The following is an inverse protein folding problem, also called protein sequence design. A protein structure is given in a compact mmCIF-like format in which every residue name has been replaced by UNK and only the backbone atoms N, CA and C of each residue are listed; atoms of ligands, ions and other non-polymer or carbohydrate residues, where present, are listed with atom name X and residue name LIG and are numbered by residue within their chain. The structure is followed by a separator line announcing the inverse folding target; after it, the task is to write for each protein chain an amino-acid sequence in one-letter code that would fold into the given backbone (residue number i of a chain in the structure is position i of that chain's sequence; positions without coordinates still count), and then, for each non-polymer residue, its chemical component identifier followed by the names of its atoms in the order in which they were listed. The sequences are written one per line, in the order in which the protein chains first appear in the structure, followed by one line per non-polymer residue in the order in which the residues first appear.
data_IF_009798756634
#
_entry.id   IF_009798756634
#
_cell.length_a   1.000
_cell.length_b   1.000
_cell.length_c   1.000
_cell.angle_alpha   90.00
_cell.angle_beta   90.00
_cell.angle_gamma   90.00
#
_symmetry.space_group_name_H-M   'P 1'
#
loop_
_entity.id
_entity.type
_entity.pdbx_description
1 polymer ?
#
# COMPACT_ATOMS: atom_id res chain seq x y z
N UNK A 1 -29.99 -12.91 -16.96
CA UNK A 1 -29.75 -14.17 -16.71
C UNK A 1 -28.16 -13.97 -16.46
N UNK A 2 -28.17 -14.81 -15.38
CA UNK A 2 -25.95 -14.95 -15.10
C UNK A 2 -25.72 -16.63 -15.48
N UNK A 3 -24.67 -16.30 -15.81
CA UNK A 3 -24.05 -17.81 -15.60
C UNK A 3 -22.49 -17.73 -14.42
N UNK A 4 -22.91 -18.80 -13.65
CA UNK A 4 -22.04 -18.22 -12.19
C UNK A 4 -21.50 -19.72 -12.40
N UNK A 5 -20.26 -19.53 -12.26
CA UNK A 5 -19.18 -20.67 -12.28
C UNK A 5 -18.97 -21.43 -11.21
N UNK A 6 -19.27 -22.45 -11.27
CA UNK A 6 -19.92 -23.37 -10.18
C UNK A 6 -18.48 -24.71 -10.41
N UNK A 7 -18.00 -25.39 -9.16
CA UNK A 7 -17.37 -26.52 -8.74
C UNK A 7 -17.87 -26.85 -7.97
N UNK A 8 -17.47 -28.29 -7.50
CA UNK A 8 -17.78 -28.58 -6.13
C UNK A 8 -17.23 -28.48 -4.95
N UNK A 9 -16.15 -27.48 -5.07
CA UNK A 9 -15.14 -26.83 -3.87
C UNK A 9 -15.83 -25.47 -3.50
N UNK A 10 -16.97 -25.30 -4.22
CA UNK A 10 -17.33 -23.62 -3.91
C UNK A 10 -18.50 -24.02 -3.18
N UNK A 11 -18.53 -23.68 -2.47
CA UNK A 11 -19.17 -23.52 -0.65
C UNK A 11 -20.65 -22.51 -0.14
N UNK A 12 -20.04 -21.28 -1.26
CA UNK A 12 -20.75 -20.24 -0.45
C UNK A 12 -21.35 -19.40 -1.72
N UNK A 13 -22.44 -18.60 -2.02
CA UNK A 13 -23.02 -18.11 -2.64
C UNK A 13 -23.29 -16.35 -2.04
N UNK A 14 -22.27 -15.60 -2.85
CA UNK A 14 -22.57 -14.17 -2.07
C UNK A 14 -22.83 -13.38 -4.17
N UNK A 15 -23.06 -12.09 -3.44
CA UNK A 15 -23.83 -11.31 -4.09
C UNK A 15 -22.86 -9.54 -4.14
N UNK A 16 -22.36 -9.19 -4.74
CA UNK A 16 -21.96 -8.03 -5.15
C UNK A 16 -22.15 -7.12 -5.92
N UNK A 17 -22.90 -5.76 -5.96
CA UNK A 17 -23.03 -5.31 -6.80
C UNK A 17 -24.09 -5.29 -7.76
N UNK A 18 -25.36 -6.37 -6.94
CA UNK A 18 -26.34 -7.21 -7.79
C UNK A 18 -25.30 -8.08 -8.93
N UNK A 19 -24.37 -8.64 -8.65
CA UNK A 19 -23.83 -9.39 -9.45
C UNK A 19 -23.28 -10.66 -8.72
N UNK A 20 -24.01 -12.00 -9.42
CA UNK A 20 -24.04 -12.95 -8.08
C UNK A 20 -22.45 -13.71 -8.24
N UNK A 21 -22.19 -14.29 -7.30
CA UNK A 21 -21.07 -15.17 -7.41
C UNK A 21 -21.13 -16.33 -6.83
N UNK A 22 -20.40 -17.13 -7.05
CA UNK A 22 -19.77 -18.78 -6.00
C UNK A 22 -18.65 -18.84 -5.48
N UNK A 23 -18.30 -18.75 -4.63
CA UNK A 23 -16.62 -18.96 -4.01
C UNK A 23 -16.64 -19.94 -3.43
N UNK A 24 -15.31 -20.39 -2.72
CA UNK A 24 -15.08 -21.27 -2.11
C UNK A 24 -14.48 -20.31 -0.80
N UNK A 25 -14.90 -20.67 0.33
CA UNK A 25 -14.85 -20.37 1.85
C UNK A 25 -13.89 -21.46 2.55
N UNK A 26 -12.57 -21.41 2.66
CA UNK A 26 -11.72 -22.12 3.70
C UNK A 26 -10.94 -21.62 4.84
N UNK A 27 -10.91 -22.13 6.46
CA UNK A 27 -10.34 -21.52 6.67
C UNK A 27 -10.68 -19.89 7.70
N UNK A 28 -12.60 -19.57 7.48
CA UNK A 28 -13.13 -18.53 7.15
C UNK A 28 -12.83 -17.56 6.42
N UNK A 29 -11.79 -17.56 5.57
CA UNK A 29 -11.91 -16.60 4.19
C UNK A 29 -11.97 -17.36 3.23
N UNK A 30 -12.60 -16.18 2.05
CA UNK A 30 -12.97 -16.55 1.15
C UNK A 30 -11.16 -16.82 0.15
N UNK A 31 -11.56 -17.96 -0.43
CA UNK A 31 -10.33 -18.31 -1.05
C UNK A 31 -9.97 -17.85 -2.46
N UNK A 32 -9.05 -17.43 -3.07
CA UNK A 32 -8.03 -17.77 -4.78
C UNK A 32 -8.94 -19.00 -5.48
N UNK A 33 -9.33 -18.78 -6.65
CA UNK A 33 -9.45 -20.05 -7.71
C UNK A 33 -8.24 -20.40 -8.19
N UNK A 34 -8.46 -21.65 -8.70
CA UNK A 34 -7.02 -22.24 -9.16
C UNK A 34 -6.86 -21.61 -10.85
N UNK A 35 -5.38 -21.46 -11.09
CA UNK A 35 -5.08 -20.36 -12.09
C UNK A 35 -5.92 -21.05 -13.62
N UNK A 36 -6.45 -21.59 -13.61
CA UNK A 36 -7.06 -22.02 -14.87
C UNK A 36 -8.99 -23.23 -14.53
N UNK A 37 -10.21 -22.36 -14.94
CA UNK A 37 -11.10 -22.64 -15.24
C UNK A 37 -11.88 -23.25 -15.81
N UNK A 38 -12.59 -24.15 -16.46
CA UNK A 38 -13.51 -24.39 -17.26
C UNK A 38 -14.81 -23.41 -17.02
N UNK A 39 -15.12 -23.14 -18.59
CA UNK A 39 -15.97 -22.08 -18.64
C UNK A 39 -16.82 -22.35 -19.70
N UNK A 40 -18.04 -22.40 -19.87
CA UNK A 40 -19.16 -22.72 -20.78
C UNK A 40 -20.04 -22.09 -21.73
N UNK A 41 -20.01 -21.30 -21.67
CA UNK A 41 -21.03 -19.90 -21.77
C UNK A 41 -20.80 -18.67 -22.88
N UNK A 42 -21.56 -18.29 -23.96
CA UNK A 42 -21.59 -17.16 -24.67
C UNK A 42 -22.00 -16.36 -23.67
N UNK A 43 -21.31 -15.09 -23.49
CA UNK A 43 -21.47 -14.11 -22.59
C UNK A 43 -21.52 -12.58 -23.43
N UNK A 44 -22.04 -11.68 -22.94
CA UNK A 44 -22.35 -10.51 -23.11
C UNK A 44 -21.06 -9.57 -22.20
N UNK A 45 -20.89 -10.44 -20.80
CA UNK A 45 -20.15 -9.52 -20.06
C UNK A 45 -18.93 -10.57 -19.67
N UNK A 46 -17.94 -10.77 -18.49
CA UNK A 46 -17.51 -11.68 -17.76
C UNK A 46 -17.28 -10.36 -16.76
N UNK A 47 -17.21 -10.97 -15.46
CA UNK A 47 -16.97 -10.40 -13.80
C UNK A 47 -16.19 -11.27 -13.06
N UNK A 48 -15.35 -10.57 -12.53
CA UNK A 48 -14.20 -10.96 -11.63
C UNK A 48 -13.45 -10.73 -10.48
N UNK A 49 -14.23 -11.41 -9.35
CA UNK A 49 -13.82 -11.11 -7.66
C UNK A 49 -13.09 -10.96 -7.20
N UNK A 50 -12.35 -10.08 -6.73
CA UNK A 50 -11.33 -10.13 -5.69
C UNK A 50 -10.66 -9.32 -6.11
N UNK A 51 -9.80 -9.04 -7.42
CA UNK A 51 -9.01 -8.28 -8.27
C UNK A 51 -7.90 -7.28 -7.33
N UNK A 52 -7.25 -7.69 -6.08
CA UNK A 52 -6.41 -7.18 -5.31
C UNK A 52 -5.47 -8.15 -5.86
N UNK A 53 -3.69 -7.40 -5.15
CA UNK A 53 -2.37 -7.74 -5.65
C UNK A 53 -2.62 -8.92 -4.28
N UNK A 54 -2.34 -9.76 -4.80
CA UNK A 54 -2.19 -11.17 -3.95
C UNK A 54 -1.13 -11.41 -3.01
N UNK A 55 0.11 -10.53 -3.20
CA UNK A 55 1.09 -9.78 -2.39
C UNK A 55 0.71 -8.44 -1.60
N UNK A 56 1.47 -8.08 -0.21
CA UNK A 56 0.92 -7.35 0.61
C UNK A 56 2.65 -5.91 0.27
N UNK A 57 3.59 -6.61 0.18
CA UNK A 57 4.20 -5.43 -0.53
C UNK A 57 4.23 -4.66 -1.93
N UNK A 58 4.36 -3.68 -1.97
CA UNK A 58 4.78 -3.01 -2.83
C UNK A 58 5.89 -2.18 -3.44
N UNK A 59 6.95 -2.38 -2.31
CA UNK A 59 8.05 -1.93 -2.45
C UNK A 59 9.31 -2.83 -1.68
N UNK A 60 10.35 -2.98 -1.74
CA UNK A 60 11.46 -3.55 -1.04
C UNK A 60 11.64 -2.64 0.56
N UNK A 61 11.78 -3.48 1.22
CA UNK A 61 11.37 -3.10 2.82
C UNK A 61 13.60 -2.09 3.22
N UNK A 62 13.73 -2.34 4.05
CA UNK A 62 15.13 -2.55 4.08
C UNK A 62 16.08 -2.43 2.90
N UNK A 63 15.74 -2.86 2.02
CA UNK A 63 16.32 -3.69 1.09
C UNK A 63 17.70 -4.73 1.22
N UNK A 64 17.09 -5.63 2.38
CA UNK A 64 17.57 -6.39 2.75
C UNK A 64 17.63 -7.79 1.45
N UNK A 65 16.08 -7.41 0.60
CA UNK A 65 15.32 -8.35 -0.39
C UNK A 65 16.10 -7.94 -1.66
N UNK A 66 16.48 -6.39 -1.68
CA UNK A 66 17.48 -6.15 -3.03
C UNK A 66 18.27 -7.38 -3.35
N UNK A 67 17.92 -8.33 -3.88
CA UNK A 67 19.31 -8.88 -4.90
C UNK A 67 19.23 -7.98 -5.86
N UNK A 68 20.55 -7.65 -6.21
CA UNK A 68 21.60 -6.77 -6.81
C UNK A 68 20.39 -6.69 -8.63
N UNK A 69 19.88 -5.65 -9.06
CA UNK A 69 18.94 -5.38 -10.16
C UNK A 69 17.37 -6.18 -10.11
N UNK A 70 17.58 -6.72 -8.87
CA UNK A 70 16.06 -7.04 -8.93
C UNK A 70 14.99 -6.43 -8.35
N UNK A 71 14.07 -6.30 -9.64
CA UNK A 71 13.10 -4.85 -9.17
C UNK A 71 11.88 -5.38 -9.17
N UNK A 72 11.33 -6.66 -9.36
CA UNK A 72 10.39 -7.63 -8.77
C UNK A 72 9.13 -7.15 -8.24
N UNK A 73 10.46 -6.58 -6.92
CA UNK A 73 8.74 -6.79 -6.03
C UNK A 73 8.41 -5.18 -5.67
N UNK A 74 9.24 -3.94 -6.76
CA UNK A 74 8.53 -2.81 -6.66
C UNK A 74 7.85 -2.88 -7.62
N UNK A 75 6.07 -2.23 -7.03
CA UNK A 75 4.85 -2.03 -7.76
C UNK A 75 4.44 -0.54 -8.32
N UNK A 76 4.90 0.07 -9.22
CA UNK A 76 4.49 1.53 -9.26
C UNK A 76 2.81 1.18 -10.00
N UNK A 77 2.05 2.08 -10.16
CA UNK A 77 0.60 2.31 -11.18
C UNK A 77 0.92 2.15 -12.15
N UNK A 78 0.25 1.03 -13.25
CA UNK A 78 0.96 1.09 -14.57
C UNK A 78 1.16 -0.05 -14.96
N UNK A 79 2.16 -0.76 -13.88
CA UNK A 79 3.04 -1.86 -13.68
C UNK A 79 1.54 -3.11 -13.89
N UNK A 80 2.02 -4.15 -15.11
CA UNK A 80 0.82 -5.27 -15.19
C UNK A 80 1.45 -6.48 -14.18
N UNK A 81 0.71 -6.99 -13.38
CA UNK A 81 0.90 -7.84 -12.29
C UNK A 81 0.80 -9.56 -13.34
N UNK A 82 -0.62 -9.30 -13.70
CA UNK A 82 -0.79 -10.46 -14.42
C UNK A 82 -1.48 -10.51 -15.82
N UNK A 83 -1.92 -11.31 -16.65
CA UNK A 83 -3.28 -11.60 -17.47
C UNK A 83 -4.27 -12.64 -17.23
N UNK A 84 -4.95 -12.22 -17.53
CA UNK A 84 -6.46 -13.03 -17.99
C UNK A 84 -6.40 -13.52 -19.47
N UNK A 85 -6.67 -15.00 -19.74
CA UNK A 85 -6.85 -15.24 -20.67
C UNK A 85 -8.28 -16.04 -20.83
N UNK A 86 -8.71 -15.64 -21.78
CA UNK A 86 -10.37 -15.86 -22.46
C UNK A 86 -10.25 -16.45 -23.59
N UNK A 87 -10.07 -17.96 -23.72
CA UNK A 87 -9.79 -19.09 -24.75
C UNK A 87 -11.84 -19.36 -25.23
N UNK A 88 -11.53 -19.19 -26.58
CA UNK A 88 -12.90 -19.62 -27.01
C UNK A 88 -13.09 -20.91 -27.50
N UNK A 89 -14.24 -21.34 -28.07
CA UNK A 89 -14.18 -22.80 -29.07
C UNK A 89 -13.73 -22.68 -30.39
N UNK A 90 -13.90 -21.59 -31.15
CA UNK A 90 -12.99 -21.50 -32.49
C UNK A 90 -11.65 -20.86 -32.11
N UNK A 91 -10.78 -21.58 -30.97
CA UNK A 91 -9.44 -21.54 -30.12
C UNK A 91 -8.51 -20.20 -30.83
N UNK A 92 -9.75 -19.00 -30.76
CA UNK A 92 -9.08 -17.55 -30.32
C UNK A 92 -9.05 -16.63 -28.98
N UNK A 93 -8.25 -16.58 -28.84
CA UNK A 93 -8.27 -15.89 -27.36
C UNK A 93 -8.17 -14.37 -27.83
N UNK A 94 -8.74 -14.00 -26.05
CA UNK A 94 -8.90 -12.39 -25.43
C UNK A 94 -8.00 -12.47 -24.12
N UNK A 95 -6.97 -11.46 -24.33
CA UNK A 95 -5.87 -11.70 -23.49
C UNK A 95 -6.25 -10.48 -23.02
N UNK A 96 -6.71 -10.11 -21.67
CA UNK A 96 -6.80 -8.96 -20.50
C UNK A 96 -5.13 -8.75 -19.49
N UNK A 97 -4.47 -7.37 -19.81
CA UNK A 97 -4.21 -6.88 -19.13
C UNK A 97 -4.11 -7.08 -17.44
N UNK A 98 -3.73 -7.25 -16.33
CA UNK A 98 -4.40 -6.78 -15.18
C UNK A 98 -3.12 -6.17 -14.95
N UNK A 99 -3.35 -5.02 -14.32
CA UNK A 99 -2.71 -3.32 -14.19
C UNK A 99 -2.74 -3.16 -12.85
N UNK A 100 -1.63 -2.94 -12.03
CA UNK A 100 -2.12 -1.93 -10.69
C UNK A 100 -2.06 -0.63 -10.73
N UNK A 101 -3.27 -0.20 -10.27
CA UNK A 101 -3.99 0.87 -10.55
C UNK A 101 -5.05 1.23 -11.51
N UNK A 102 -5.63 -0.01 -12.35
CA UNK A 102 -6.34 0.26 -13.56
C UNK A 102 -7.38 -1.10 -12.71
N UNK A 103 -7.41 -2.31 -13.07
CA UNK A 103 -8.19 -3.65 -12.81
C UNK A 103 -6.99 -4.07 -11.73
N UNK A 104 -6.15 -3.69 -10.59
CA UNK A 104 -6.08 -4.22 -9.77
C UNK A 104 -5.51 -3.24 -8.48
N UNK A 105 -5.55 -3.47 -7.35
CA UNK A 105 -5.58 -2.53 -6.24
C UNK A 105 -4.89 -3.52 -4.76
N UNK A 106 -4.22 -2.92 -4.25
CA UNK A 106 -3.27 -3.63 -3.11
C UNK A 106 -4.44 -3.20 -1.91
N UNK A 107 -5.08 -4.07 -1.35
CA UNK A 107 -6.24 -4.25 -0.26
C UNK A 107 -4.96 -4.36 0.81
N UNK A 108 -3.74 -5.12 1.56
CA UNK A 108 -3.66 -5.26 2.52
C UNK A 108 -2.85 -3.42 3.33
N UNK A 109 -2.82 -3.11 2.15
CA UNK A 109 -2.14 -1.68 2.60
C UNK A 109 -3.23 -0.28 2.33
N UNK A 110 -4.23 -0.69 1.51
CA UNK A 110 -5.00 0.56 1.47
C UNK A 110 -6.41 0.55 2.58
N UNK A 111 -6.48 -1.18 2.98
CA UNK A 111 -7.71 -1.34 4.01
C UNK A 111 -7.21 -1.75 5.40
N UNK A 112 -8.03 -1.63 6.39
CA UNK A 112 -7.98 -2.73 7.80
C UNK A 112 -8.53 -4.01 7.29
N UNK A 113 -7.66 -4.89 7.44
CA UNK A 113 -7.93 -6.51 7.19
C UNK A 113 -9.34 -6.47 8.36
N UNK A 114 -10.32 -7.46 8.09
CA UNK A 114 -11.11 -8.11 9.18
C UNK A 114 -10.46 -8.94 10.22
N UNK A 115 -10.48 -9.55 10.98
CA UNK A 115 -10.72 -9.83 12.06
C UNK A 115 -10.14 -11.44 11.79
N UNK A 116 -10.93 -11.70 11.22
CA UNK A 116 -10.73 -13.34 10.73
C UNK A 116 -10.11 -13.44 9.35
N UNK A 117 -8.92 -12.29 8.71
CA UNK A 117 -8.38 -12.13 7.87
C UNK A 117 -6.99 -12.32 8.40
N UNK A 118 -6.29 -13.47 8.74
CA UNK A 118 -5.12 -13.61 8.58
C UNK A 118 -3.96 -13.56 7.94
N UNK A 119 -3.81 -11.58 7.74
CA UNK A 119 -3.15 -10.96 6.22
C UNK A 119 -2.59 -10.18 7.36
N UNK A 120 -0.85 -9.71 6.41
CA UNK A 120 -0.21 -8.72 6.55
C UNK A 120 -0.70 -7.79 6.26
N UNK A 121 -0.67 -6.73 7.51
CA UNK A 121 -1.31 -5.41 6.86
C UNK A 121 -0.19 -3.96 7.65
N UNK A 122 0.58 -4.36 8.18
CA UNK A 122 1.37 -3.39 8.67
C UNK A 122 0.58 -1.98 8.92
N UNK A 123 -0.04 -1.57 9.92
CA UNK A 123 -0.80 -0.56 10.28
C UNK A 123 -1.52 -0.20 9.33
N UNK A 124 -1.82 -0.42 8.12
CA UNK A 124 -2.97 -0.40 7.66
C UNK A 124 -4.00 0.34 8.44
N UNK A 125 -5.04 1.49 7.49
CA UNK A 125 -5.04 2.10 6.32
C UNK A 125 -4.33 2.82 5.54
N UNK A 126 -3.47 3.19 4.74
CA UNK A 126 -2.36 3.94 4.20
C UNK A 126 -3.44 4.39 2.93
N UNK A 127 -4.72 5.55 3.25
CA UNK A 127 -5.38 5.83 2.34
C UNK A 127 -5.20 7.30 2.64
N UNK A 128 -4.15 8.06 2.41
CA UNK A 128 -3.89 9.37 2.34
C UNK A 128 -2.85 9.35 1.33
N UNK A 129 -2.95 10.63 0.34
CA UNK A 129 -3.96 11.68 0.47
C UNK A 129 -5.22 11.66 -0.05
N UNK A 130 -5.84 10.51 -0.87
CA UNK A 130 -7.09 9.75 -1.00
C UNK A 130 -8.09 10.09 -0.22
N UNK A 131 -8.01 9.90 1.25
CA UNK A 131 -8.81 10.40 2.01
C UNK A 131 -9.50 11.73 1.84
N UNK A 132 -8.52 12.76 2.42
CA UNK A 132 -8.35 13.98 2.96
C UNK A 132 -8.06 14.98 1.72
N UNK A 133 -7.65 14.63 0.33
CA UNK A 133 -7.79 15.41 -0.61
C UNK A 133 -8.72 15.19 -2.24
N UNK A 134 -9.80 15.76 -2.00
CA UNK A 134 -11.13 15.29 -2.72
C UNK A 134 -10.63 15.38 -4.55
N UNK A 135 -9.48 15.94 -4.58
CA UNK A 135 -8.66 15.56 -6.37
C UNK A 135 -8.07 14.39 -6.91
N UNK A 136 -7.16 14.06 -5.05
CA UNK A 136 -6.17 12.89 -5.14
C UNK A 136 -7.66 12.16 -5.62
N UNK A 137 -8.72 11.93 -5.10
CA UNK A 137 -10.00 10.95 -4.99
C UNK A 137 -10.54 10.71 -6.19
N UNK A 138 -10.99 11.69 -7.14
CA UNK A 138 -11.40 12.26 -8.09
C UNK A 138 -10.18 11.31 -9.25
N UNK A 139 -9.06 11.74 -9.12
CA UNK A 139 -7.91 11.00 -10.31
C UNK A 139 -8.19 9.26 -9.71
N UNK A 140 -8.22 9.16 -8.32
CA UNK A 140 -8.20 7.67 -7.98
C UNK A 140 -8.98 6.79 -9.14
N UNK A 141 -10.26 7.88 -8.65
CA UNK A 141 -12.35 6.68 -9.75
C UNK A 141 -11.72 7.26 -11.02
N UNK A 142 -11.27 8.27 -11.62
CA UNK A 142 -11.00 8.13 -13.49
C UNK A 142 -9.79 7.18 -13.70
N UNK A 143 -8.83 6.37 -12.49
CA UNK A 143 -7.60 5.63 -12.90
C UNK A 143 -8.53 4.28 -12.65
N UNK A 144 -9.05 3.71 -11.67
CA UNK A 144 -9.40 2.64 -11.55
C UNK A 144 -10.65 2.10 -11.92
N UNK A 145 -10.87 1.03 -12.74
CA UNK A 145 -11.64 0.11 -13.25
C UNK A 145 -12.17 -1.40 -12.61
N UNK A 146 -12.59 -0.56 -11.30
CA UNK A 146 -13.01 -1.52 -10.66
C UNK A 146 -14.26 -1.16 -9.74
N UNK A 147 -15.52 -2.28 -9.70
CA UNK A 147 -16.26 -2.05 -8.67
C UNK A 147 -16.37 -2.52 -7.41
N UNK A 148 -16.45 -1.51 -6.49
CA UNK A 148 -16.25 -1.67 -4.77
C UNK A 148 -17.24 -2.74 -4.43
N UNK A 149 -16.74 -3.55 -3.78
CA UNK A 149 -17.78 -4.31 -2.44
C UNK A 149 -17.88 -3.25 -1.11
N UNK A 150 -18.57 -2.50 -0.91
CA UNK A 150 -18.65 -1.88 0.07
C UNK A 150 -19.75 -1.85 1.18
N UNK A 151 -19.92 -3.81 1.47
CA UNK A 151 -20.33 -4.82 2.61
C UNK A 151 -19.04 -4.41 3.35
N UNK A 152 -19.46 -4.46 4.80
CA UNK A 152 -18.80 -4.32 6.33
C UNK A 152 -17.82 -5.69 6.35
N UNK A 153 -18.46 -6.62 5.84
CA UNK A 153 -17.89 -7.79 5.75
C UNK A 153 -16.98 -8.51 4.84
N UNK A 154 -17.34 -6.92 3.92
CA UNK A 154 -16.09 -7.42 2.93
C UNK A 154 -14.33 -7.72 3.20
N UNK A 155 -13.77 -8.96 2.63
CA UNK A 155 -12.70 -8.98 2.73
C UNK A 155 -11.76 -8.83 1.47
N UNK A 156 -10.29 -9.19 1.34
CA UNK A 156 -9.65 -9.04 0.46
C UNK A 156 -9.78 -9.54 -0.98
N UNK A 157 -10.16 -10.83 -0.62
CA UNK A 157 -10.85 -11.10 -2.00
C UNK A 157 -12.54 -11.64 -2.28
N UNK A 158 -12.90 -11.07 -1.84
CA UNK A 158 -14.40 -10.34 -2.35
C UNK A 158 -14.41 -8.84 -2.26
N UNK A 159 -13.56 -7.44 -2.45
CA UNK A 159 -13.69 -6.44 -2.66
C UNK A 159 -13.67 -5.66 -3.75
N UNK A 160 -12.90 -6.26 -4.25
CA UNK A 160 -13.03 -5.72 -6.09
C UNK A 160 -13.87 -6.42 -7.11
N UNK A 161 -14.38 -5.76 -7.91
CA UNK A 161 -14.87 -6.66 -9.24
C UNK A 161 -14.32 -6.00 -9.95
N UNK A 162 -13.89 -6.64 -11.23
CA UNK A 162 -13.36 -5.88 -12.71
C UNK A 162 -14.48 -6.98 -13.43
N UNK A 163 -15.36 -5.77 -14.67
CA UNK A 163 -15.73 -6.58 -15.66
C UNK A 163 -15.40 -5.73 -16.44
N UNK A 164 -14.91 -7.08 -17.62
CA UNK A 164 -14.92 -6.86 -18.72
C UNK A 164 -15.70 -7.65 -20.21
N UNK A 165 -16.02 -6.81 -21.01
CA UNK A 165 -17.48 -7.04 -22.02
C UNK A 165 -16.50 -7.57 -22.80
N UNK A 166 -17.27 -8.75 -23.75
CA UNK A 166 -16.73 -9.55 -24.48
C UNK A 166 -17.55 -9.64 -25.75
N UNK A 167 -16.96 -10.25 -26.85
CA UNK A 167 -18.28 -10.74 -28.17
C UNK A 167 -18.99 -11.96 -27.84
N UNK A 168 -20.00 -10.94 -27.85
CA UNK A 168 -21.49 -12.40 -27.43
C UNK A 168 -21.59 -13.61 -28.44
N UNK A 169 -20.74 -13.48 -29.52
CA UNK A 169 -20.78 -14.22 -30.62
C UNK A 169 -20.02 -15.67 -30.20
N UNK A 170 -19.17 -15.41 -29.29
CA UNK A 170 -18.41 -16.09 -29.09
C UNK A 170 -18.24 -17.28 -27.66
N UNK A 171 -18.19 -18.27 -28.00
CA UNK A 171 -18.77 -19.13 -26.72
C UNK A 171 -17.37 -19.24 -25.57
N UNK A 172 -17.50 -19.00 -24.51
CA UNK A 172 -15.56 -18.97 -24.07
C UNK A 172 -15.53 -20.49 -23.64
N UNK A 173 -14.80 -21.12 -23.53
CA UNK A 173 -14.59 -22.82 -23.58
C UNK A 173 -13.81 -22.99 -21.69
N UNK A 174 -12.94 -21.39 -21.83
CA UNK A 174 -11.54 -21.63 -20.58
C UNK A 174 -11.26 -20.17 -20.26
N UNK A 175 -11.02 -20.18 -19.30
CA UNK A 175 -10.46 -19.04 -18.70
C UNK A 175 -8.88 -19.10 -17.61
N UNK A 176 -7.60 -18.61 -18.40
CA UNK A 176 -6.88 -18.91 -17.69
C UNK A 176 -6.33 -17.52 -17.00
N UNK A 177 -5.52 -17.62 -15.40
CA UNK A 177 -5.17 -16.35 -14.82
C UNK A 177 -3.56 -16.89 -15.03
N UNK A 178 -2.92 -15.77 -15.35
CA UNK A 178 -1.30 -16.51 -15.28
C UNK A 178 -0.38 -15.22 -14.78
N UNK A 179 -0.02 -14.97 -13.93
CA UNK A 179 0.98 -14.22 -13.45
C UNK A 179 1.71 -13.43 -14.22
N UNK A 180 2.42 -12.45 -13.79
CA UNK A 180 3.59 -11.72 -14.76
C UNK A 180 5.13 -12.17 -13.78
N UNK A 181 5.77 -12.61 -14.49
CA UNK A 181 7.17 -13.01 -13.44
C UNK A 181 8.26 -11.98 -13.43
N UNK A 182 8.07 -11.23 -14.15
CA UNK A 182 8.59 -9.50 -13.90
C UNK A 182 7.98 -9.21 -12.65
N UNK A 183 7.05 -9.39 -11.78
CA UNK A 183 6.28 -8.95 -10.73
C UNK A 183 6.29 -9.83 -9.85
N UNK A 184 6.60 -9.31 -8.40
CA UNK A 184 6.06 -10.52 -6.98
C UNK A 184 4.33 -10.04 -6.89
N UNK A 185 3.87 -9.00 -7.11
CA UNK A 185 2.50 -8.85 -6.47
C UNK A 185 1.40 -9.95 -6.82
N UNK A 186 1.52 -10.26 -8.13
CA UNK A 186 0.31 -11.46 -8.65
C UNK A 186 -0.55 -10.42 -8.28
N UNK A 187 -2.21 -11.34 -8.38
CA UNK A 187 -3.71 -10.94 -7.97
C UNK A 187 -4.53 -12.20 -7.60
N UNK A 188 -5.41 -11.56 -7.12
CA UNK A 188 -6.27 -12.85 -6.64
C UNK A 188 -7.65 -13.00 -7.49
N UNK A 189 -8.37 -13.88 -8.11
CA UNK A 189 -9.26 -13.86 -8.53
C UNK A 189 -10.17 -15.15 -7.53
N UNK A 190 -11.12 -14.91 -6.86
CA UNK A 190 -11.87 -15.59 -6.07
C UNK A 190 -13.61 -16.07 -6.49
N UNK A 191 -13.76 -15.33 -7.27
CA UNK A 191 -15.08 -15.93 -8.16
C UNK A 191 -15.12 -15.42 -9.78
N UNK A 192 -15.61 -15.81 -10.49
CA UNK A 192 -16.09 -15.58 -11.85
C UNK A 192 -17.70 -15.76 -12.33
N UNK A 193 -18.12 -14.66 -12.37
CA UNK A 193 -19.34 -15.14 -13.03
C UNK A 193 -19.67 -14.06 -14.65
N UNK A 194 -20.92 -14.56 -15.18
CA UNK A 194 -21.13 -14.05 -17.34
C UNK A 194 -22.55 -13.88 -16.91
N UNK A 195 -22.55 -12.67 -17.62
CA UNK A 195 -23.96 -11.94 -17.78
C UNK A 195 -24.01 -12.39 -19.41
N UNK A 196 -25.19 -13.66 -19.69
CA UNK A 196 -25.11 -14.63 -20.90
C UNK A 196 -25.44 -13.25 -21.94
N UNK A 197 -24.66 -13.99 -23.25
CA UNK A 197 -25.28 -13.35 -24.87
C UNK A 197 -26.62 -12.76 -24.59
N UNK A 198 -27.07 -11.46 -24.75
CA UNK A 198 -28.10 -10.93 -25.04
C UNK A 198 -28.76 -10.04 -23.95
N UNK A 199 -28.19 -10.60 -22.52
CA UNK A 199 -28.27 -9.48 -21.24
C UNK A 199 -28.18 -8.26 -21.45
N UNK A 200 -28.74 -7.85 -20.05
CA UNK A 200 -29.43 -6.37 -20.82
C UNK A 200 -27.36 -6.17 -19.40
N UNK A 201 -26.97 -4.67 -19.55
CA UNK A 201 -25.91 -4.07 -19.06
C UNK A 201 -26.01 -3.14 -18.04
N UNK A 202 -26.25 -3.58 -17.05
CA UNK A 202 -26.48 -2.31 -15.92
C UNK A 202 -25.67 -1.10 -16.04
N UNK A 203 -26.52 0.51 -16.08
CA UNK A 203 -25.53 1.06 -16.55
C UNK A 203 -25.06 1.80 -14.90
N UNK A 204 -25.18 1.04 -14.27
CA UNK A 204 -24.21 1.36 -12.80
C UNK A 204 -22.82 0.42 -12.81
N UNK A 205 -22.38 -0.29 -14.39
CA UNK A 205 -21.60 -1.54 -13.81
C UNK A 205 -20.09 -0.43 -14.70
N UNK A 206 -18.72 -0.46 -13.94
CA UNK A 206 -17.67 0.39 -15.01
C UNK A 206 -17.04 -1.39 -15.23
N UNK A 207 -17.26 -0.84 -16.40
CA UNK A 207 -16.79 -2.01 -17.37
C UNK A 207 -15.65 -1.65 -18.37
N UNK A 208 -14.68 -2.03 -18.62
CA UNK A 208 -14.05 -2.14 -20.22
C UNK A 208 -14.01 -3.35 -21.21
N UNK A 209 -13.45 -2.70 -22.34
CA UNK A 209 -13.66 -3.53 -23.59
C UNK A 209 -11.92 -3.87 -24.14
N UNK A 210 -11.95 -4.90 -25.05
CA UNK A 210 -10.42 -5.30 -25.62
C UNK A 210 -9.79 -3.61 -26.32
N UNK A 211 -10.84 -2.77 -26.64
CA UNK A 211 -10.47 -1.81 -27.42
C UNK A 211 -9.76 -0.82 -25.96
N UNK A 212 -10.08 -0.64 -25.28
CA UNK A 212 -9.89 0.27 -23.93
C UNK A 212 -8.23 -0.44 -23.99
N UNK A 213 -7.88 -1.46 -23.86
CA UNK A 213 -6.39 -1.92 -23.58
C UNK A 213 -5.67 -1.72 -25.03
N UNK A 214 -5.94 -1.91 -26.04
CA UNK A 214 -5.48 -1.87 -27.18
C UNK A 214 -4.81 -0.23 -27.56
N UNK A 215 -5.95 0.31 -27.26
CA UNK A 215 -5.86 1.95 -27.46
C UNK A 215 -5.01 2.35 -25.99
N UNK A 216 -4.38 1.65 -24.75
CA UNK A 216 -4.24 1.92 -24.23
C UNK A 216 -4.69 3.45 -23.34
N UNK A 217 -6.22 3.24 -23.25
CA UNK A 217 -6.90 4.25 -22.65
C UNK A 217 -7.04 4.24 -21.04
N UNK A 218 -6.37 3.48 -20.40
CA UNK A 218 -5.30 3.63 -19.26
C UNK A 218 -4.20 4.49 -18.76
N UNK A 219 -3.43 4.67 -19.70
CA UNK A 219 -2.41 5.47 -19.79
C UNK A 219 -2.53 6.81 -19.15
N UNK A 220 -3.32 7.61 -19.63
CA UNK A 220 -2.67 8.56 -19.12
C UNK A 220 -4.22 9.42 -17.56
N UNK A 221 -5.10 8.47 -17.81
CA UNK A 221 -5.63 8.45 -16.33
C UNK A 221 -4.52 7.82 -14.92
N UNK A 222 -3.72 6.70 -15.66
CA UNK A 222 -3.08 6.28 -14.52
C UNK A 222 -1.33 6.98 -14.52
N UNK A 223 -1.15 8.08 -15.27
CA UNK A 223 -0.37 9.05 -15.22
C UNK A 223 -0.55 10.02 -14.34
N UNK A 224 -2.00 10.49 -14.36
CA UNK A 224 -2.14 11.15 -13.50
C UNK A 224 -2.10 11.13 -11.97
N UNK A 225 -2.60 9.81 -11.87
CA UNK A 225 -2.69 8.82 -10.31
C UNK A 225 -1.32 9.30 -10.07
N UNK A 226 -0.48 8.33 -10.60
CA UNK A 226 1.55 8.70 -10.86
C UNK A 226 1.84 9.97 -9.98
N UNK A 227 1.34 10.93 -11.35
CA UNK A 227 1.97 12.53 -10.89
C UNK A 227 1.28 12.74 -9.40
N UNK A 228 0.00 12.74 -9.19
CA UNK A 228 -0.54 13.09 -7.77
C UNK A 228 0.38 12.63 -6.65
N UNK A 229 0.34 11.08 -6.55
CA UNK A 229 1.20 9.96 -5.78
C UNK A 229 2.72 9.83 -5.44
N UNK A 230 3.26 10.09 -6.39
CA UNK A 230 4.70 10.14 -6.53
C UNK A 230 5.50 11.34 -7.25
N UNK A 231 6.85 11.63 -7.01
CA UNK A 231 7.42 12.85 -7.00
C UNK A 231 8.01 12.65 -8.45
N UNK A 232 7.94 13.29 -9.36
CA UNK A 232 8.76 13.61 -10.49
C UNK A 232 10.18 14.68 -10.67
N UNK A 233 11.05 14.75 -11.63
CA UNK A 233 12.07 15.18 -11.36
C UNK A 233 11.16 16.44 -12.03
N UNK A 234 10.60 16.78 -13.29
CA UNK A 234 10.10 17.55 -14.13
C UNK A 234 8.77 18.38 -13.07
N UNK A 235 8.35 18.10 -11.93
CA UNK A 235 7.91 18.44 -10.93
C UNK A 235 8.18 19.59 -10.00
N UNK A 236 10.04 19.41 -9.49
CA UNK A 236 10.77 20.04 -9.17
C UNK A 236 11.05 21.56 -9.50
N UNK A 237 10.27 22.69 -8.45
CA UNK A 237 10.15 24.19 -8.90
C UNK A 237 11.89 24.34 -9.65
N UNK A 238 12.01 25.49 -10.21
CA UNK A 238 13.19 25.79 -10.75
C UNK A 238 13.83 26.84 -9.48
N UNK A 239 12.74 27.26 -8.59
CA UNK A 239 13.20 27.92 -7.38
C UNK A 239 12.00 27.67 -5.80
N UNK A 240 12.52 27.14 -4.92
CA UNK A 240 11.95 27.15 -3.90
C UNK A 240 12.30 28.29 -2.96
N UNK A 241 10.91 28.81 -2.86
CA UNK A 241 10.73 30.10 -1.23
C UNK A 241 11.24 29.37 -0.25
N UNK A 242 12.16 30.16 0.53
CA UNK A 242 12.71 29.94 1.79
C UNK A 242 11.79 29.76 3.26
N UNK A 243 10.97 28.84 3.53
CA UNK A 243 9.99 28.38 5.16
C UNK A 243 10.26 29.20 5.73
N UNK A 244 9.45 30.14 6.28
CA UNK A 244 9.15 30.68 7.36
C UNK A 244 9.32 29.44 8.92
N UNK A 245 10.01 29.38 9.52
CA UNK A 245 9.93 28.48 10.38
C UNK A 245 9.44 29.33 11.99
N UNK A 246 8.39 28.94 12.33
CA UNK A 246 7.83 29.52 13.65
C UNK A 246 8.90 29.33 14.78
N UNK A 247 9.55 30.15 15.47
CA UNK A 247 10.57 29.94 16.59
C UNK A 247 11.94 29.88 15.98
N UNK A 248 12.25 29.78 15.18
CA UNK A 248 13.55 29.58 14.59
C UNK A 248 14.78 29.99 15.54
N UNK A 249 15.42 29.31 16.11
CA UNK A 249 16.35 29.54 17.16
C UNK A 249 17.86 29.11 16.48
N UNK A 250 17.93 27.69 15.54
CA UNK A 250 19.05 27.55 15.31
C UNK A 250 19.60 27.99 14.32
N UNK A 251 21.33 27.98 14.17
CA UNK A 251 22.36 28.49 13.06
C UNK A 251 21.33 28.32 12.11
N UNK A 252 21.21 29.62 11.21
CA UNK A 252 20.34 29.33 10.25
C UNK A 252 21.60 29.24 8.65
N UNK A 253 21.37 28.00 8.31
CA UNK A 253 22.64 27.94 7.25
C UNK A 253 21.42 27.85 5.81
N UNK A 254 22.01 28.44 5.17
CA UNK A 254 21.36 28.80 3.35
C UNK A 254 22.41 27.96 2.64
N UNK A 255 21.95 27.12 2.07
CA UNK A 255 22.17 26.64 0.64
C UNK A 255 21.89 27.47 -0.66
N UNK A 256 22.98 27.94 -1.59
CA UNK A 256 22.89 28.46 -2.82
C UNK A 256 23.05 27.81 -3.84
N UNK A 257 22.19 28.39 -4.97
CA UNK A 257 22.16 27.58 -6.09
C UNK A 257 20.89 27.86 -6.91
N UNK A 258 20.60 26.08 -7.39
CA UNK A 258 19.11 25.80 -8.19
C UNK A 258 18.37 25.98 -7.26
N UNK A 259 16.64 25.41 -7.45
CA UNK A 259 15.98 25.15 -6.64
C UNK A 259 16.17 23.94 -5.41
N UNK A 260 16.90 22.93 -5.99
CA UNK A 260 17.48 21.98 -5.14
C UNK A 260 17.96 22.71 -4.05
N UNK A 261 18.98 23.61 -3.95
CA UNK A 261 19.50 24.00 -2.62
C UNK A 261 18.54 25.00 -2.02
N UNK A 262 17.32 25.41 -2.19
CA UNK A 262 16.42 26.22 -1.57
C UNK A 262 15.26 25.13 -1.08
N UNK A 263 15.36 23.81 -1.48
CA UNK A 263 14.59 22.70 -0.90
C UNK A 263 15.26 22.28 0.26
N UNK A 264 16.78 22.65 0.04
CA UNK A 264 17.68 21.82 1.41
C UNK A 264 17.65 22.45 2.71
N UNK A 265 17.50 24.08 2.16
CA UNK A 265 17.66 25.12 3.14
C UNK A 265 15.88 24.69 3.77
N UNK A 266 15.22 24.57 3.15
CA UNK A 266 14.11 24.16 3.99
C UNK A 266 14.11 23.48 4.47
N UNK A 267 14.25 22.03 4.32
CA UNK A 267 14.75 20.54 4.94
C UNK A 267 15.34 20.53 6.43
N UNK A 268 16.69 21.74 6.13
CA UNK A 268 17.50 22.13 7.16
C UNK A 268 16.99 22.96 7.93
N UNK A 269 15.91 23.68 7.77
CA UNK A 269 15.18 24.30 8.57
C UNK A 269 13.70 24.00 9.33
N UNK A 270 13.80 23.05 8.75
CA UNK A 270 12.49 22.25 9.45
C UNK A 270 13.04 20.64 10.36
N UNK A 271 13.88 20.37 9.76
CA UNK A 271 14.94 19.26 10.95
C UNK A 271 15.43 19.67 11.96
N UNK A 272 15.96 20.74 11.89
CA UNK A 272 16.95 20.74 13.02
C UNK A 272 15.43 21.36 14.16
N UNK A 273 14.60 21.69 14.01
CA UNK A 273 13.49 22.41 14.86
C UNK A 273 13.06 21.52 15.62
N UNK A 274 12.67 20.45 14.33
CA UNK A 274 12.04 18.97 14.56
C UNK A 274 13.09 18.22 15.10
N UNK A 275 14.00 17.96 15.20
CA UNK A 275 14.80 16.75 16.36
C UNK A 275 15.11 17.81 17.35
N UNK A 276 15.38 19.29 17.73
CA UNK A 276 15.08 19.81 19.04
C UNK A 276 13.80 19.90 19.58
N UNK A 277 13.06 20.20 18.88
CA UNK A 277 11.53 20.23 19.79
C UNK A 277 10.71 19.06 19.73
N UNK A 278 10.90 18.24 19.00
CA UNK A 278 9.60 17.14 18.33
C UNK A 278 10.05 15.83 19.05
N UNK A 279 11.54 15.56 18.28
CA UNK A 279 11.98 14.36 19.10
C UNK A 279 12.78 14.53 20.55
N UNK A 280 12.94 15.64 21.07
CA UNK A 280 13.46 15.66 22.24
C UNK A 280 12.62 16.68 23.13
N UNK A 281 11.65 16.30 24.17
CA UNK A 281 10.67 17.15 24.90
C UNK A 281 11.36 17.63 25.71
N UNK A 282 10.61 18.76 26.48
CA UNK A 282 11.15 19.11 27.80
C UNK A 282 11.72 19.17 28.47
N UNK A 283 11.57 17.97 29.33
CA UNK A 283 11.87 16.88 30.14
C UNK A 283 12.68 15.92 30.19
N UNK A 284 13.34 16.21 28.25
CA UNK A 284 14.30 15.14 27.98
C UNK A 284 13.77 13.89 27.22
N UNK A 285 13.18 13.53 27.71
CA UNK A 285 12.73 12.05 26.69
C UNK A 285 13.01 12.39 25.29
N UNK A 286 13.84 11.12 24.97
CA UNK A 286 14.12 11.34 22.99
C UNK A 286 12.99 10.46 22.70
N UNK A 287 12.78 10.67 21.46
CA UNK A 287 11.81 9.78 20.80
C UNK A 287 12.68 9.79 19.16
N UNK A 288 12.29 8.47 18.56
CA UNK A 288 12.83 8.15 17.21
C UNK A 288 12.49 8.68 16.15
N UNK A 289 10.81 8.65 16.11
CA UNK A 289 10.73 9.81 15.08
C UNK A 289 9.37 10.60 15.93
N UNK A 290 9.14 11.62 15.17
CA UNK A 290 7.90 12.77 15.57
C UNK A 290 6.56 12.33 15.60
N UNK A 291 5.97 12.90 16.70
CA UNK A 291 4.66 12.50 16.89
C UNK A 291 3.58 13.03 15.34
N UNK A 292 2.89 11.98 15.03
CA UNK A 292 1.93 12.11 14.44
C UNK A 292 2.72 12.56 12.82
N UNK A 293 3.71 11.74 13.00
CA UNK A 293 4.49 11.83 11.44
C UNK A 293 3.96 11.12 10.44
N UNK A 294 3.36 10.98 8.87
CA UNK A 294 3.26 10.61 7.68
C UNK A 294 4.50 9.18 7.86
N UNK A 295 3.31 7.91 7.80
CA UNK A 295 3.64 6.90 7.76
C UNK A 295 2.88 6.39 6.01
N UNK A 296 4.55 5.59 5.17
CA UNK A 296 3.92 5.25 4.03
C UNK A 296 4.33 3.81 3.78
N UNK A 297 2.94 3.54 4.49
CA UNK A 297 3.58 1.29 4.55
C UNK A 297 4.60 0.85 4.88
N UNK A 298 5.12 1.57 6.09
CA UNK A 298 6.14 0.94 6.59
C UNK A 298 7.43 0.29 6.01
N UNK A 299 7.78 1.52 5.06
CA UNK A 299 8.83 1.24 3.71
C UNK A 299 8.46 0.72 2.63
N UNK A 300 7.41 -0.55 2.73
CA UNK A 300 6.54 -1.46 1.87
C UNK A 300 5.63 -0.76 0.77
N UNK A 301 5.34 0.54 0.57
CA UNK A 301 4.30 1.31 0.40
C UNK A 301 4.02 1.82 -0.73
N UNK A 302 3.41 2.00 -1.43
CA UNK A 302 3.26 2.43 -2.92
C UNK A 302 2.81 3.92 -2.78
N UNK A 303 3.53 5.02 -1.91
CA UNK A 303 3.52 6.09 -2.52
C UNK A 303 2.18 6.63 -0.99
N UNK A 304 0.95 6.18 -1.18
CA UNK A 304 0.02 6.81 0.03
C UNK A 304 0.69 6.03 1.37
N UNK A 305 0.32 7.07 2.46
CA UNK A 305 0.18 7.15 3.64
C UNK A 305 -0.86 7.13 4.90
N UNK A 306 0.00 7.18 5.67
CA UNK A 306 -1.32 7.18 7.16
C UNK A 306 -0.61 8.32 8.21
N UNK A 307 -1.19 9.03 8.50
CA UNK A 307 -1.04 9.84 9.87
C UNK A 307 -0.79 9.00 11.52
N UNK A 308 0.31 8.55 12.39
CA UNK A 308 0.29 7.68 13.29
C UNK A 308 1.45 8.09 14.23
N UNK A 309 1.69 7.48 15.32
CA UNK A 309 2.84 8.18 15.64
C UNK A 309 3.68 6.68 16.03
N UNK A 310 4.16 6.21 14.58
CA UNK A 310 5.40 5.14 14.11
C UNK A 310 6.97 5.31 15.16
N UNK A 311 6.83 4.90 15.92
CA UNK A 311 8.29 5.15 16.53
C UNK A 311 8.51 6.18 17.65
N UNK A 312 7.16 7.29 17.54
CA UNK A 312 7.33 8.58 18.77
C UNK A 312 7.32 7.35 19.78
N UNK A 313 6.84 6.41 20.30
CA UNK A 313 7.09 5.90 22.11
C UNK A 313 8.17 4.90 21.98
N UNK A 314 9.33 5.24 20.73
CA UNK A 314 10.18 3.97 20.77
C UNK A 314 11.73 4.97 20.91
N UNK A 315 12.34 4.51 21.76
CA UNK A 315 14.00 4.58 21.42
C UNK A 315 14.77 3.74 20.69
N UNK A 316 15.27 3.90 20.09
CA UNK A 316 16.47 3.44 19.21
C UNK A 316 17.81 4.23 18.96
N UNK A 317 18.90 3.47 19.73
CA UNK A 317 20.02 3.73 19.54
C UNK A 317 20.69 4.09 18.43
N UNK A 318 20.76 4.39 17.36
CA UNK A 318 20.61 4.73 15.73
C UNK A 318 20.35 5.56 15.87
N UNK A 319 18.88 5.89 15.87
CA UNK A 319 18.39 7.60 15.59
C UNK A 319 18.14 8.58 16.58
N UNK A 320 18.51 7.98 17.82
CA UNK A 320 18.92 8.80 18.94
C UNK A 320 20.26 9.33 19.45
N UNK A 321 21.11 8.58 18.95
CA UNK A 321 22.56 8.86 18.88
C UNK A 321 22.92 10.55 17.73
N UNK A 322 22.28 9.66 16.13
CA UNK A 322 22.08 11.16 15.38
C UNK A 322 21.76 12.22 15.88
N UNK A 323 20.22 11.98 16.39
CA UNK A 323 19.92 13.25 16.99
C UNK A 323 20.40 13.92 18.28
N UNK A 324 21.28 13.45 18.95
CA UNK A 324 22.00 13.96 20.01
C UNK A 324 23.07 14.79 19.41
N UNK A 325 23.94 13.91 18.39
CA UNK A 325 24.92 14.70 18.11
C UNK A 325 24.68 16.11 17.41
N UNK A 326 23.39 16.16 16.45
CA UNK A 326 22.87 17.15 15.76
C UNK A 326 23.04 18.12 16.58
N UNK A 327 21.60 18.12 17.10
CA UNK A 327 21.32 19.34 18.19
C UNK A 327 22.53 19.68 19.47
N UNK A 328 23.39 18.86 19.81
CA UNK A 328 24.64 19.51 20.32
C UNK A 328 25.94 20.70 19.15
N UNK A 329 25.93 20.10 18.37
CA UNK A 329 26.63 20.98 17.06
C UNK A 329 26.13 21.94 16.64
N UNK A 330 24.35 22.47 16.92
CA UNK A 330 23.56 23.35 16.79
C UNK A 330 23.60 24.04 17.85
N UNK A 331 24.35 23.68 19.03
CA UNK A 331 24.43 24.41 20.17
C UNK A 331 23.04 24.25 21.27
N UNK A 332 22.19 23.70 21.13
CA UNK A 332 21.15 22.58 22.15
C UNK A 332 21.62 22.05 23.45
N UNK A 333 22.94 22.33 23.60
CA UNK A 333 23.47 21.33 24.85
C UNK A 333 22.94 21.36 26.06
N UNK A 334 21.52 22.31 26.29
CA UNK A 334 20.98 22.29 28.07
C UNK A 334 19.78 20.77 27.63
N UNK A 335 19.43 21.22 26.14
CA UNK A 335 18.48 19.92 25.21
C UNK A 335 19.31 18.66 25.11
N UNK A 336 20.40 18.44 24.48
CA UNK A 336 21.19 17.40 24.90
C UNK A 336 21.39 17.04 26.43
N UNK A 337 21.68 17.82 26.84
CA UNK A 337 22.44 16.85 28.42
C UNK A 337 21.25 16.77 28.85
N UNK A 338 19.76 17.30 28.84
CA UNK A 338 18.54 16.34 29.31
C UNK A 338 18.35 15.31 28.54
N UNK A 339 18.56 14.59 27.80
CA UNK A 339 18.24 13.74 26.98
C UNK A 339 18.81 12.59 27.70
N UNK A 340 20.45 13.02 27.28
CA UNK A 340 21.32 11.74 27.58
C UNK A 340 21.26 11.77 29.57
N UNK A 341 21.10 12.38 30.18
CA UNK A 341 20.54 12.26 31.42
C UNK A 341 19.38 11.13 31.49
N UNK A 342 18.11 11.45 30.62
CA UNK A 342 17.00 10.51 30.52
C UNK A 342 17.47 9.24 29.94
N UNK A 343 18.71 9.35 29.22
CA UNK A 343 18.92 7.85 28.52
C UNK A 343 19.66 6.61 29.27
N UNK A 344 20.48 7.32 29.98
CA UNK A 344 21.18 7.09 31.10
C UNK A 344 20.37 6.50 32.44
N UNK A 345 18.88 6.89 32.50
CA UNK A 345 18.28 6.66 33.33
C UNK A 345 17.73 5.04 32.85
N UNK A 346 17.16 5.22 31.54
CA UNK A 346 17.03 4.07 30.93
C UNK A 346 17.70 3.13 31.12
N UNK A 347 18.84 3.32 30.90
CA UNK A 347 19.71 1.88 31.07
C UNK A 347 19.76 1.13 32.37
N UNK A 348 19.28 1.64 33.58
CA UNK A 348 18.83 1.21 34.64
C UNK A 348 17.43 0.90 35.33
N UNK A 349 16.42 0.96 34.24
CA UNK A 349 15.56 0.65 35.05
C UNK A 349 14.89 -0.74 35.10
N UNK A 350 14.40 -1.13 36.04
CA UNK A 350 13.91 -2.04 36.50
C UNK A 350 13.13 -3.62 36.02
N UNK A 351 12.25 -2.55 34.99
CA UNK A 351 11.22 -2.95 34.16
C UNK A 351 11.53 -2.61 32.77
N UNK A 352 12.15 -2.91 32.85
CA UNK A 352 12.84 -2.55 30.61
C UNK A 352 12.88 -4.19 30.39
N UNK A 353 11.61 -4.18 29.28
CA UNK A 353 11.55 -5.34 28.68
C UNK A 353 13.25 -6.08 28.37
N UNK A 354 14.53 -5.66 28.48
CA UNK A 354 15.61 -6.45 28.11
C UNK A 354 16.47 -5.60 29.15
N UNK A 355 17.14 -6.66 29.87
CA UNK A 355 17.87 -7.08 31.22
C UNK A 355 19.31 -6.55 30.96
N UNK A 356 19.52 -6.51 29.44
CA UNK A 356 21.02 -5.72 29.29
C UNK A 356 20.80 -5.39 27.79
N UNK A 357 21.40 -3.89 28.40
CA UNK A 357 21.82 -2.77 27.24
C UNK A 357 22.35 -3.49 25.87
N UNK A 358 21.89 -4.12 24.82
CA UNK A 358 22.54 -4.17 23.22
C UNK A 358 21.78 -3.00 22.61
N UNK A 359 23.58 -2.25 22.47
CA UNK A 359 23.29 -0.75 21.96
C UNK A 359 22.69 -0.87 20.36
N UNK A 360 21.88 -2.32 19.91
CA UNK A 360 21.30 -2.42 18.64
C UNK A 360 19.73 -2.37 18.78
N UNK A 361 19.01 -2.44 19.91
CA UNK A 361 17.50 -2.33 20.25
C UNK A 361 17.18 -1.22 21.55
N UNK A 362 16.07 -0.65 21.08
CA UNK A 362 14.73 -0.15 22.08
C UNK A 362 14.70 -0.38 23.63
N UNK A 363 14.74 1.16 23.54
CA UNK A 363 15.56 1.55 25.15
C UNK A 363 14.16 1.70 26.50
N UNK A 364 12.92 1.54 25.46
CA UNK A 364 11.58 1.77 26.53
C UNK A 364 10.45 1.27 26.22
N UNK A 365 10.48 -0.34 25.28
CA UNK A 365 9.14 -1.06 26.07
C UNK A 365 9.48 -1.65 27.08
N UNK A 366 8.02 -1.36 27.78
CA UNK A 366 8.03 -1.65 29.18
C UNK A 366 7.54 -2.76 28.96
N UNK A 367 7.82 -3.83 29.57
CA UNK A 367 7.31 -5.45 29.58
C UNK A 367 5.76 -5.32 29.52
N UNK A 368 4.82 -5.58 29.00
CA UNK A 368 3.23 -5.47 29.22
C UNK A 368 2.77 -6.76 30.17
N UNK A 369 3.84 -7.78 29.87
CA UNK A 369 3.67 -9.19 30.38
C UNK A 369 4.91 -9.45 30.99
N UNK A 370 5.19 -10.95 31.34
CA UNK A 370 5.94 -11.84 31.51
C UNK A 370 6.58 -12.64 30.23
N UNK A 371 5.77 -12.50 28.71
CA UNK A 371 5.62 -13.27 27.65
C UNK A 371 6.62 -12.15 26.84
N UNK A 372 6.67 -10.92 27.24
CA UNK A 372 6.50 -9.83 26.55
C UNK A 372 8.44 -10.11 27.04
N UNK A 373 8.88 -10.38 28.38
CA UNK A 373 10.43 -10.08 28.65
C UNK A 373 11.20 -11.05 28.07
N UNK A 374 10.64 -12.08 27.34
CA UNK A 374 11.33 -13.26 26.37
C UNK A 374 11.21 -13.28 25.30
N UNK A 375 10.77 -12.17 24.36
CA UNK A 375 10.19 -12.32 22.83
C UNK A 375 11.68 -11.68 22.35
N UNK A 376 12.52 -12.25 22.51
CA UNK A 376 13.90 -11.46 21.58
C UNK A 376 13.55 -12.12 20.14
N UNK A 377 13.37 -10.65 19.54
CA UNK A 377 13.55 -10.80 18.19
C UNK A 377 12.50 -11.20 17.01
N UNK A 378 11.56 -11.54 17.71
CA UNK A 378 10.44 -11.89 16.84
C UNK A 378 9.07 -10.78 16.88
N UNK A 379 9.78 -9.24 16.73
CA UNK A 379 8.77 -8.27 16.16
C UNK A 379 8.87 -8.59 14.38
#
# INVERSE_FOLDING_TARGET
MFHIYENESLNEKLEVRGIPFSVKRENGVVAKLPSSIDFDARCEMLFFLGMSTDSWQCSEWWGQQEVYYDHSTRLFFGDRVGRIRVVYDDRTEELISVIFGVNCWNYNLFFKPKPHENILHFSAPYDEPIRSDPEARKILEESLRLMENTDEACEKATKWVFAYKLRPEKRVVKIDFGKEEAKRADFVVSGVTALLAGGEISSDWDYVTQEFFLRKDYYKPVDRLRRRIYQFRDELPERDEIVNVENFDAPDIVFKGNGLADIYTNIYRKNIMDMAYNKVTDDGMPHTSSKNTANYGCYIGFGTYTIENSYFDHVWTRDIGRTLIEITNLGYFDRARRAADRLHELLYYPSIRFKIPHWKRIANLVAKDENDLHNEGKE
#
